data_IF_885287109289
#
_entry.id   IF_885287109289
#
_cell.length_a   1.000
_cell.length_b   1.000
_cell.length_c   1.000
_cell.angle_alpha   90.00
_cell.angle_beta   90.00
_cell.angle_gamma   90.00
#
_symmetry.space_group_name_H-M   'P 1'
#
loop_
_entity.id
_entity.type
_entity.pdbx_description
1 polymer ?
#
# COMPACT_ATOMS: atom_id res chain seq x y z
N UNK A 1 -7.29 1.55 17.06
CA UNK A 1 -8.09 1.76 15.89
C UNK A 1 -9.27 1.26 15.60
N UNK A 2 -10.84 1.27 15.61
CA UNK A 2 -11.73 0.39 14.88
C UNK A 2 -12.08 0.68 13.86
N UNK A 3 -13.01 -0.50 12.88
CA UNK A 3 -13.42 -0.95 11.67
C UNK A 3 -13.42 0.44 10.94
N UNK A 4 -14.59 1.21 11.31
CA UNK A 4 -14.55 2.40 10.51
C UNK A 4 -13.33 3.40 10.52
N UNK A 5 -12.91 3.88 11.53
CA UNK A 5 -11.64 4.21 11.57
C UNK A 5 -10.53 3.48 10.39
N UNK A 6 -9.78 2.54 10.34
CA UNK A 6 -9.47 1.80 9.77
C UNK A 6 -9.95 1.54 8.63
N UNK A 7 -11.33 1.39 8.41
CA UNK A 7 -11.61 1.91 6.74
C UNK A 7 -10.76 3.08 6.21
N UNK A 8 -11.60 4.58 6.76
CA UNK A 8 -11.25 5.81 6.44
C UNK A 8 -9.93 5.86 6.00
N UNK A 9 -9.03 5.59 7.54
CA UNK A 9 -7.62 5.51 6.70
C UNK A 9 -7.21 4.74 5.91
N UNK A 10 -7.57 3.47 5.33
CA UNK A 10 -7.42 2.93 4.27
C UNK A 10 -7.54 3.67 2.82
N UNK A 11 -8.67 4.15 2.83
CA UNK A 11 -9.51 5.08 1.17
C UNK A 11 -8.68 5.79 1.19
N UNK A 12 -7.66 6.92 2.32
CA UNK A 12 -6.96 7.45 2.31
C UNK A 12 -5.66 7.59 1.64
N UNK A 13 -5.04 6.54 2.29
CA UNK A 13 -3.93 5.65 1.22
C UNK A 13 -4.13 5.22 0.21
N UNK A 14 -5.00 4.81 -0.09
CA UNK A 14 -5.70 4.24 -1.43
C UNK A 14 -5.71 5.34 -2.54
N UNK A 15 -6.02 6.36 -2.04
CA UNK A 15 -6.54 7.78 -2.85
C UNK A 15 -4.95 8.49 -3.00
N UNK A 16 -3.57 8.33 -2.00
CA UNK A 16 -2.52 8.99 -1.83
C UNK A 16 -1.64 8.00 -3.38
N UNK A 17 -1.88 6.85 -2.74
CA UNK A 17 -1.09 5.75 -3.43
C UNK A 17 -1.48 5.39 -5.26
N UNK A 18 -2.26 6.38 -5.51
CA UNK A 18 -2.52 6.44 -6.98
C UNK A 18 -2.23 7.74 -7.31
N UNK A 19 -1.43 8.70 -6.69
CA UNK A 19 -0.46 9.67 -7.00
C UNK A 19 0.81 9.34 -8.23
N UNK A 20 1.01 10.51 -8.70
CA UNK A 20 1.86 9.85 -9.77
C UNK A 20 3.13 9.86 -9.38
N UNK A 21 3.79 10.71 -7.99
CA UNK A 21 4.71 11.32 -7.55
C UNK A 21 5.06 10.19 -6.66
N UNK A 22 3.81 8.46 -6.27
CA UNK A 22 4.49 7.51 -5.67
C UNK A 22 5.89 6.67 -6.64
N UNK A 23 4.99 7.01 -8.04
CA UNK A 23 5.90 6.00 -9.14
C UNK A 23 7.44 6.49 -9.17
N UNK A 24 7.13 7.66 -9.17
CA UNK A 24 8.32 8.79 -9.74
C UNK A 24 9.65 8.92 -8.39
N UNK A 25 9.34 9.89 -7.40
CA UNK A 25 9.94 9.71 -6.40
C UNK A 25 10.23 8.26 -5.00
N UNK A 26 11.09 8.29 -4.71
CA UNK A 26 11.69 7.39 -3.67
C UNK A 26 10.88 7.46 -2.24
N UNK A 27 11.31 9.22 -2.09
CA UNK A 27 10.86 9.67 -0.67
C UNK A 27 9.30 9.40 -0.35
N UNK A 28 8.46 9.74 -1.31
CA UNK A 28 7.13 9.30 -1.73
C UNK A 28 6.60 8.13 -1.65
N UNK A 29 7.48 7.11 -2.26
CA UNK A 29 6.84 5.83 -2.02
C UNK A 29 7.03 5.30 -0.49
N UNK A 30 8.31 5.73 0.01
CA UNK A 30 9.14 5.44 1.38
C UNK A 30 7.48 6.38 2.16
N UNK A 31 7.43 7.25 1.92
CA UNK A 31 6.22 7.89 2.84
C UNK A 31 5.17 7.64 2.85
N UNK A 32 4.32 6.63 1.96
CA UNK A 32 3.41 6.00 1.38
C UNK A 32 3.53 5.04 2.41
N UNK A 33 4.76 3.84 2.14
CA UNK A 33 4.72 2.66 2.92
C UNK A 33 4.85 2.71 4.19
N UNK A 34 5.12 3.82 4.95
CA UNK A 34 5.20 4.28 6.53
C UNK A 34 3.74 4.18 7.05
N UNK A 35 2.68 5.07 5.80
CA UNK A 35 1.84 4.88 6.54
C UNK A 35 0.58 4.26 5.99
N UNK A 36 1.01 3.18 5.47
CA UNK A 36 -0.34 1.87 5.10
C UNK A 36 0.48 1.16 5.97
N UNK A 37 1.77 1.05 6.25
CA UNK A 37 2.03 -0.32 6.99
C UNK A 37 1.35 -0.44 8.39
N UNK A 38 1.32 0.30 9.34
CA UNK A 38 0.37 0.30 10.23
C UNK A 38 -0.95 -0.18 10.36
N UNK A 39 -1.77 0.32 9.33
CA UNK A 39 -3.31 -0.09 8.78
C UNK A 39 -3.37 -1.39 8.58
N UNK A 40 -2.17 -2.24 7.67
CA UNK A 40 -1.89 -3.86 7.90
C UNK A 40 -1.61 -4.49 8.36
N UNK A 41 -1.45 -4.03 10.09
CA UNK A 41 -0.48 -5.08 10.94
C UNK A 41 -1.52 -6.00 11.77
N UNK A 42 -2.93 -6.06 11.46
CA UNK A 42 -3.75 -7.11 11.67
C UNK A 42 -4.09 -8.05 11.03
N UNK A 43 -3.57 -8.07 10.03
CA UNK A 43 -3.72 -8.74 8.60
C UNK A 43 -2.35 -9.26 7.96
N UNK A 44 -2.24 -10.34 8.92
CA UNK A 44 -0.73 -10.57 8.27
C UNK A 44 -0.99 -11.26 6.68
N UNK A 45 -1.49 -12.09 5.91
CA UNK A 45 -1.52 -11.99 4.41
C UNK A 45 -0.77 -10.93 3.99
N UNK A 46 -2.29 -10.29 4.28
CA UNK A 46 -1.77 -8.39 3.03
C UNK A 46 -0.75 -7.92 3.64
N UNK A 47 -0.36 -7.66 4.61
CA UNK A 47 0.83 -7.61 5.31
C UNK A 47 1.85 -7.72 4.56
N UNK A 48 2.03 -8.95 4.84
CA UNK A 48 3.13 -10.18 4.32
C UNK A 48 3.53 -9.52 2.43
N UNK A 49 1.99 -9.27 2.21
CA UNK A 49 1.93 -9.62 0.63
C UNK A 49 2.74 -8.04 0.14
N UNK A 50 2.06 -6.81 0.93
CA UNK A 50 2.64 -5.47 0.72
C UNK A 50 3.97 -5.20 1.42
N UNK A 51 4.58 -5.61 1.84
CA UNK A 51 5.93 -5.59 2.51
C UNK A 51 6.97 -5.92 1.39
N UNK A 52 6.87 -6.89 1.02
CA UNK A 52 7.39 -7.89 -0.16
C UNK A 52 7.25 -7.52 -1.57
N UNK A 53 6.49 -6.45 -1.76
CA UNK A 53 6.46 -5.28 -3.05
C UNK A 53 6.80 -4.44 -2.60
N UNK A 54 6.53 -3.43 -1.62
CA UNK A 54 7.57 -2.51 -0.85
C UNK A 54 9.08 -2.59 -0.94
N UNK A 55 9.56 -3.70 -0.90
CA UNK A 55 10.94 -3.98 -0.73
C UNK A 55 11.27 -4.11 -1.91
N UNK A 56 10.72 -4.57 -3.12
CA UNK A 56 11.13 -4.43 -4.68
C UNK A 56 11.02 -3.52 -5.14
N UNK A 57 9.44 -2.48 -5.11
CA UNK A 57 9.21 -1.61 -5.52
C UNK A 57 10.66 -0.03 -5.05
N UNK A 58 10.94 0.02 -3.83
CA UNK A 58 12.05 0.43 -3.28
C UNK A 58 13.26 -0.31 -4.03
N UNK A 59 13.58 -0.82 -3.81
CA UNK A 59 14.75 -1.38 -4.57
C UNK A 59 15.02 -0.76 -6.09
N UNK A 60 13.76 -0.32 -6.64
CA UNK A 60 13.94 0.59 -8.26
C UNK A 60 15.22 0.03 -9.07
N UNK A 61 14.62 -1.45 -9.20
CA UNK A 61 15.77 -2.26 -10.00
C UNK A 61 15.80 -2.03 -11.81
N UNK A 62 14.42 -2.09 -11.72
CA UNK A 62 13.85 -1.36 -13.22
C UNK A 62 12.74 -0.87 -13.21
N UNK A 63 12.16 0.31 -14.00
CA UNK A 63 11.29 1.29 -13.97
C UNK A 63 10.04 0.48 -14.13
N UNK A 64 10.11 -1.07 -14.83
CA UNK A 64 8.99 -2.13 -14.82
C UNK A 64 8.49 -2.82 -13.87
N UNK A 65 9.73 -3.03 -13.05
CA UNK A 65 9.87 -3.85 -11.28
C UNK A 65 8.92 -3.37 -10.53
N UNK A 66 9.91 -1.71 -10.95
CA UNK A 66 9.04 -0.63 -9.66
C UNK A 66 7.52 -0.39 -9.90
N UNK A 67 7.07 -0.57 -11.25
CA UNK A 67 5.71 -0.05 -11.45
C UNK A 67 4.68 -1.02 -11.02
N UNK A 68 5.33 -2.98 -11.52
CA UNK A 68 4.47 -3.96 -11.26
C UNK A 68 4.55 -3.77 -9.66
N UNK A 69 5.21 -3.95 -8.87
CA UNK A 69 5.26 -3.89 -7.61
C UNK A 69 4.25 -2.90 -6.89
N UNK A 70 4.60 -1.59 -7.40
CA UNK A 70 3.84 -0.73 -6.85
C UNK A 70 1.75 -0.70 -6.87
N UNK A 71 2.24 -1.67 -8.55
CA UNK A 71 0.56 -1.74 -8.55
C UNK A 71 0.01 -2.97 -7.55
N UNK A 72 0.75 -3.84 -7.34
CA UNK A 72 1.01 -5.25 -6.22
C UNK A 72 0.45 -4.38 -4.50
N UNK A 73 0.66 -3.22 -4.13
CA UNK A 73 0.93 -2.57 -3.06
C UNK A 73 -0.77 -1.57 -3.14
N UNK A 74 -0.85 -1.29 -4.23
CA UNK A 74 -1.86 -0.84 -4.48
C UNK A 74 -3.38 -1.62 -4.43
N UNK A 75 -3.38 -2.94 -5.13
CA UNK A 75 -4.24 -3.82 -4.99
C UNK A 75 -4.53 -4.36 -3.61
N UNK A 76 -3.55 -4.45 -2.90
CA UNK A 76 -3.37 -5.08 -1.89
C UNK A 76 -4.37 -3.97 -0.45
N UNK A 77 -4.02 -2.84 -1.14
CA UNK A 77 -4.69 -1.73 -0.03
C UNK A 77 -5.99 -2.06 -0.79
N UNK A 78 -6.60 -1.99 -1.50
CA UNK A 78 -7.57 -2.36 -2.46
C UNK A 78 -8.50 -3.64 -1.57
N UNK A 79 -7.67 -4.67 -1.74
CA UNK A 79 -8.34 -5.77 -1.00
C UNK A 79 -8.51 -5.75 0.58
N UNK A 80 -7.54 -4.91 1.61
CA UNK A 80 -7.81 -4.38 2.66
C UNK A 80 -9.36 -3.64 2.80
N UNK A 81 -9.64 -2.40 1.94
CA UNK A 81 -10.61 -2.32 1.81
C UNK A 81 -11.56 -3.16 1.75
N UNK A 82 -12.16 -3.94 0.53
CA UNK A 82 -12.93 -5.15 0.43
C UNK A 82 -13.32 -5.30 1.46
N UNK A 83 -12.28 -6.24 2.27
CA UNK A 83 -12.44 -7.11 3.24
C UNK A 83 -13.05 -5.94 4.40
N UNK A 84 -13.22 -5.17 4.74
CA UNK A 84 -13.90 -4.47 6.11
C UNK A 84 -15.14 -3.91 5.20
N UNK A 85 -15.64 -4.06 4.07
CA UNK A 85 -16.57 -3.47 3.78
C UNK A 85 -17.52 -4.94 3.21
N UNK A 86 -16.89 -5.23 3.50
CA UNK A 86 -17.51 -7.04 3.60
C UNK A 86 -17.75 -7.21 4.84
N UNK A 87 -17.71 -7.19 5.91
CA UNK A 87 -17.84 -7.70 7.25
C UNK A 87 -19.07 -6.65 7.25
#
# INVERSE_FOLDING_TARGET
MNSKELLEALKKTQLDGAKEEIYEHHAALAHWVSRVTPLLMDNDELYTTFMNAAGKAMARTSADATTENIDIMRSTVDSAIAELEND
#
